data_IF_346749091031
#
_entry.id   IF_346749091031
#
_cell.length_a   1.000
_cell.length_b   1.000
_cell.length_c   1.000
_cell.angle_alpha   90.00
_cell.angle_beta   90.00
_cell.angle_gamma   90.00
#
_symmetry.space_group_name_H-M   'P 1'
#
loop_
_entity.id
_entity.type
_entity.pdbx_description
1 polymer ?
#
# COMPACT_ATOMS: atom_id res chain seq x y z
N UNK A 1 -8.42 -10.81 25.73
CA UNK A 1 -7.95 -10.87 23.81
C UNK A 1 -6.95 -11.70 24.14
N UNK A 2 -6.38 -12.81 23.32
CA UNK A 2 -5.17 -13.45 22.96
C UNK A 2 -4.31 -13.31 21.76
N UNK A 3 -4.28 -12.13 21.17
CA UNK A 3 -3.31 -11.74 20.21
C UNK A 3 -2.15 -11.22 21.15
N UNK A 4 -0.73 -11.45 20.49
CA UNK A 4 0.42 -10.41 20.98
C UNK A 4 0.72 -9.31 20.11
N UNK A 5 0.13 -9.06 18.60
CA UNK A 5 0.72 -7.85 18.20
C UNK A 5 -0.51 -7.82 17.41
N UNK A 6 -1.10 -6.81 16.61
CA UNK A 6 -1.68 -6.50 15.48
C UNK A 6 -1.26 -5.98 14.20
N UNK A 7 -1.81 -5.93 13.24
CA UNK A 7 -1.61 -4.87 12.28
C UNK A 7 -2.57 -5.13 11.26
N UNK A 8 -2.45 -3.57 11.05
CA UNK A 8 -3.77 -2.85 9.99
C UNK A 8 -3.72 -2.02 9.45
N UNK A 9 -4.44 -3.40 8.26
CA UNK A 9 -4.06 -3.21 6.67
C UNK A 9 -5.04 -1.48 6.62
N UNK A 10 -5.94 -1.06 7.02
CA UNK A 10 -7.27 -0.03 6.61
C UNK A 10 -6.90 0.91 7.85
N UNK A 11 -5.85 1.55 7.97
CA UNK A 11 -5.75 2.48 9.02
C UNK A 11 -7.32 3.60 9.54
N UNK A 12 -7.60 4.43 8.18
CA UNK A 12 -9.03 4.92 8.73
C UNK A 12 -10.10 4.26 9.25
N UNK A 13 -10.31 2.87 9.40
CA UNK A 13 -11.09 2.12 9.21
C UNK A 13 -10.83 1.68 10.71
N UNK A 14 -9.55 1.43 11.50
CA UNK A 14 -9.69 0.58 12.30
C UNK A 14 -8.88 1.04 13.54
N UNK A 15 -8.27 2.33 13.65
CA UNK A 15 -7.56 2.94 14.10
C UNK A 15 -7.96 2.97 15.37
N UNK A 16 -9.12 3.54 15.72
CA UNK A 16 -9.89 3.81 17.10
C UNK A 16 -9.63 2.30 17.38
N UNK A 17 -10.02 1.24 17.40
CA UNK A 17 -10.32 -0.32 17.84
C UNK A 17 -9.36 -0.78 17.86
N UNK A 18 -7.84 -0.12 17.36
CA UNK A 18 -6.20 -1.02 17.63
C UNK A 18 -5.92 -0.41 18.82
N UNK A 19 -5.90 1.22 19.14
CA UNK A 19 -5.58 1.76 20.02
C UNK A 19 -6.16 1.51 21.15
N UNK A 20 -7.58 1.04 21.37
CA UNK A 20 -8.31 0.50 22.51
C UNK A 20 -8.11 -0.86 22.89
N UNK A 21 -7.30 -1.17 21.85
CA UNK A 21 -6.57 -2.74 21.96
C UNK A 21 -5.24 -2.62 22.63
N UNK A 22 -4.32 -1.49 22.95
CA UNK A 22 -3.13 -1.43 22.84
C UNK A 22 -3.32 -1.01 24.59
N UNK A 23 -4.17 0.23 24.30
CA UNK A 23 -4.46 0.86 26.07
C UNK A 23 -5.22 -0.28 26.77
N UNK A 24 -6.17 -1.31 26.69
CA UNK A 24 -6.58 -2.51 27.06
C UNK A 24 -6.34 -3.88 27.81
N UNK A 25 -5.47 -4.18 26.75
CA UNK A 25 -4.83 -5.17 26.25
C UNK A 25 -3.51 -5.42 26.36
N UNK A 26 -2.45 -4.65 25.97
CA UNK A 26 -1.29 -4.00 25.88
C UNK A 26 -0.68 -4.83 24.21
N UNK A 27 -1.93 -4.49 23.60
CA UNK A 27 -1.57 -5.45 22.24
C UNK A 27 -0.99 -4.23 21.03
N UNK A 28 0.26 -4.17 20.95
CA UNK A 28 0.96 -3.43 20.24
C UNK A 28 0.56 -3.51 18.54
N UNK A 29 0.41 -2.49 17.89
CA UNK A 29 -0.04 -2.30 16.72
C UNK A 29 0.97 -1.10 15.79
N UNK A 30 0.57 -1.66 14.31
CA UNK A 30 1.33 -0.98 13.35
C UNK A 30 0.56 -1.19 11.90
N UNK A 31 0.62 0.22 11.45
CA UNK A 31 0.25 0.34 10.31
C UNK A 31 0.83 -0.50 8.76
N UNK A 32 0.82 -1.67 7.92
CA UNK A 32 1.40 -1.96 7.20
C UNK A 32 0.76 -2.52 5.90
N UNK A 33 1.08 -2.67 5.07
CA UNK A 33 0.33 -3.49 3.53
C UNK A 33 0.65 -4.85 3.54
N UNK A 34 0.08 -5.57 2.47
CA UNK A 34 0.72 -6.34 1.87
C UNK A 34 -0.13 -6.63 0.03
N UNK A 35 -0.14 -5.23 0.06
CA UNK A 35 0.45 -4.92 -1.58
C UNK A 35 1.74 -4.51 -2.05
N UNK A 36 2.02 -5.47 -3.17
CA UNK A 36 3.65 -5.30 -3.39
C UNK A 36 4.43 -6.03 -2.27
N UNK A 37 5.58 -6.40 -3.04
CA UNK A 37 7.07 -7.35 -2.84
C UNK A 37 7.08 -6.51 -1.18
N UNK A 38 7.89 -5.37 -1.57
CA UNK A 38 8.60 -5.01 -0.76
C UNK A 38 7.75 -4.49 0.68
N UNK A 39 6.24 -3.94 0.40
CA UNK A 39 5.34 -3.65 1.73
C UNK A 39 4.90 -4.81 2.34
N UNK A 40 5.08 -6.08 1.48
CA UNK A 40 4.58 -7.71 2.41
C UNK A 40 5.84 -7.81 3.40
N UNK A 41 7.07 -7.69 2.54
CA UNK A 41 8.40 -7.76 3.82
C UNK A 41 8.47 -7.13 4.85
N UNK A 42 8.40 -5.48 4.39
CA UNK A 42 8.07 -5.13 5.42
C UNK A 42 7.09 -4.95 6.62
N UNK A 43 5.77 -5.51 6.30
CA UNK A 43 4.86 -5.88 7.25
C UNK A 43 5.24 -7.56 8.08
N UNK A 44 5.57 -8.35 6.92
CA UNK A 44 6.41 -9.32 8.28
C UNK A 44 7.48 -9.08 9.19
N UNK A 45 8.71 -8.19 8.66
CA UNK A 45 9.37 -7.57 9.59
C UNK A 45 8.90 -7.27 10.69
N UNK A 46 8.06 -5.81 10.23
CA UNK A 46 7.71 -5.13 11.53
C UNK A 46 6.77 -6.07 12.67
N UNK A 47 5.95 -7.07 11.55
CA UNK A 47 4.89 -7.98 13.18
C UNK A 47 5.84 -8.45 13.63
N UNK A 48 6.60 -9.12 13.09
CA UNK A 48 8.17 -10.52 14.16
C UNK A 48 8.67 -9.47 15.14
N UNK A 49 9.40 -8.43 14.75
CA UNK A 49 9.52 -7.78 15.33
C UNK A 49 8.83 -6.96 17.17
N UNK A 50 7.39 -7.06 16.94
CA UNK A 50 6.40 -7.14 17.84
C UNK A 50 6.39 -8.00 18.70
N UNK A 51 6.43 -9.41 17.74
CA UNK A 51 6.06 -10.61 18.61
C UNK A 51 7.53 -10.89 19.60
N UNK A 52 8.96 -10.57 19.03
CA UNK A 52 9.74 -10.64 19.84
C UNK A 52 9.98 -9.71 21.06
N UNK A 53 9.25 -8.45 20.83
CA UNK A 53 9.24 -7.93 21.60
C UNK A 53 8.47 -8.11 23.15
N UNK A 54 7.03 -8.98 22.31
CA UNK A 54 5.99 -9.81 23.49
C UNK A 54 6.53 -10.80 23.90
N UNK A 55 7.48 -11.20 23.76
CA UNK A 55 8.16 -12.78 24.34
C UNK A 55 8.05 -13.76 23.38
N UNK A 56 8.08 -13.79 22.24
CA UNK A 56 8.25 -14.73 21.19
C UNK A 56 9.70 -15.48 21.03
N UNK A 57 9.95 -16.18 20.74
CA UNK A 57 11.73 -16.74 20.19
C UNK A 57 12.02 -15.57 19.41
N UNK A 58 13.85 -14.90 19.81
CA UNK A 58 14.44 -14.38 18.76
C UNK A 58 14.43 -15.19 17.24
N UNK A 59 14.60 -16.34 17.32
CA UNK A 59 14.86 -17.02 15.69
C UNK A 59 13.52 -16.62 14.90
N UNK A 60 12.83 -16.45 15.54
CA UNK A 60 11.50 -15.79 14.47
C UNK A 60 12.10 -14.83 13.31
N UNK A 61 12.94 -13.90 14.13
CA UNK A 61 13.64 -13.13 13.30
C UNK A 61 14.17 -13.50 11.54
N UNK A 62 15.21 -14.21 11.91
CA UNK A 62 16.24 -14.96 10.68
C UNK A 62 15.28 -16.04 10.01
N UNK A 63 14.33 -16.83 10.55
CA UNK A 63 13.23 -17.58 9.99
C UNK A 63 12.59 -16.74 8.84
N UNK A 64 12.20 -15.30 9.35
CA UNK A 64 11.28 -14.87 8.69
C UNK A 64 11.98 -13.97 7.19
N UNK A 65 13.91 -13.48 7.82
CA UNK A 65 14.56 -12.89 6.78
C UNK A 65 14.56 -14.27 5.56
N UNK A 66 14.95 -15.35 6.15
CA UNK A 66 14.49 -16.37 4.87
C UNK A 66 13.86 -16.81 4.23
N UNK A 67 12.29 -16.87 4.73
CA UNK A 67 11.23 -16.70 4.18
C UNK A 67 10.86 -15.43 3.10
N UNK A 68 11.68 -14.22 3.33
CA UNK A 68 11.55 -13.01 2.55
C UNK A 68 12.59 -13.01 1.18
N UNK A 69 13.52 -13.46 1.86
CA UNK A 69 14.47 -13.86 0.28
C UNK A 69 14.12 -14.63 -1.04
N UNK A 70 13.75 -16.00 0.14
CA UNK A 70 12.64 -16.89 -0.92
C UNK A 70 11.97 -16.85 -1.06
N UNK A 71 10.45 -15.76 -0.87
CA UNK A 71 9.21 -15.18 -1.29
C UNK A 71 9.43 -14.11 -2.08
N UNK A 72 10.19 -13.44 -2.06
CA UNK A 72 10.48 -12.04 -3.10
C UNK A 72 11.56 -12.52 -4.10
N UNK A 73 12.06 -13.41 -4.21
CA UNK A 73 13.11 -14.08 -5.27
C UNK A 73 11.77 -15.13 -6.51
N UNK A 74 10.94 -15.14 -5.93
CA UNK A 74 10.09 -16.32 -6.36
C UNK A 74 8.83 -14.72 -6.73
N UNK A 75 8.71 -13.91 -6.31
CA UNK A 75 7.59 -12.84 -6.88
C UNK A 75 8.11 -12.19 -7.90
N UNK A 76 9.66 -11.96 -7.41
CA UNK A 76 10.41 -10.79 -8.37
C UNK A 76 9.81 -11.92 -9.93
N UNK A 77 10.64 -12.70 -10.25
CA UNK A 77 10.90 -13.96 -10.81
C UNK A 77 9.37 -13.60 -11.68
N UNK A 78 8.12 -13.87 -11.31
CA UNK A 78 6.82 -14.07 -11.31
C UNK A 78 6.57 -12.57 -12.27
N UNK A 79 7.09 -11.89 -11.79
CA UNK A 79 6.37 -10.40 -11.82
C UNK A 79 7.50 -9.91 -13.01
N UNK A 80 8.52 -10.44 -13.38
CA UNK A 80 8.89 -9.48 -14.62
C UNK A 80 8.57 -9.68 -16.39
N UNK A 81 7.78 -10.70 -16.26
CA UNK A 81 6.99 -11.12 -17.73
C UNK A 81 5.74 -9.55 -17.88
N UNK A 82 5.43 -9.03 -16.46
CA UNK A 82 4.46 -8.21 -16.53
C UNK A 82 5.27 -6.48 -16.35
N UNK A 83 6.36 -6.95 -15.85
CA UNK A 83 7.33 -5.63 -15.58
C UNK A 83 7.53 -4.94 -17.08
N UNK A 84 7.99 -5.83 -18.13
CA UNK A 84 8.22 -5.74 -19.27
C UNK A 84 7.25 -5.29 -20.20
N UNK A 85 5.73 -5.61 -20.01
CA UNK A 85 4.74 -5.12 -20.44
C UNK A 85 4.17 -3.68 -19.98
N UNK A 86 4.77 -3.59 -18.75
CA UNK A 86 3.48 -2.31 -17.95
C UNK A 86 4.98 -1.21 -17.58
N UNK A 87 5.96 -1.43 -17.84
CA UNK A 87 6.72 -0.84 -17.36
C UNK A 87 6.59 0.79 -18.43
N UNK A 88 6.55 2.30 -17.64
CA UNK A 88 6.34 3.55 -18.56
C UNK A 88 5.03 3.63 -18.64
N UNK A 89 4.34 2.96 -18.36
CA UNK A 89 2.88 2.46 -18.37
C UNK A 89 2.29 4.34 -17.15
N UNK A 90 1.59 4.40 -17.54
CA UNK A 90 0.99 5.63 -16.34
C UNK A 90 -0.32 5.11 -16.69
N UNK A 91 -0.28 5.30 -14.47
CA UNK A 91 -1.97 5.37 -14.34
C UNK A 91 -2.53 5.81 -13.35
N UNK A 92 -3.74 6.57 -13.75
CA UNK A 92 -4.28 7.50 -13.02
C UNK A 92 -5.22 6.42 -11.80
N UNK A 93 -5.39 6.74 -10.50
CA UNK A 93 -5.76 6.36 -9.35
C UNK A 93 -7.08 7.05 -9.03
N UNK A 94 -8.26 6.87 -9.18
CA UNK A 94 -9.51 7.27 -8.75
C UNK A 94 -10.26 6.50 -7.98
N UNK A 95 -9.18 5.79 -6.75
CA UNK A 95 -10.16 4.72 -5.85
C UNK A 95 -10.67 5.52 -4.45
N UNK A 96 -11.64 5.69 -3.90
CA UNK A 96 -12.22 6.04 -3.37
C UNK A 96 -12.05 5.33 -1.61
N UNK A 97 -10.48 4.75 -1.40
CA UNK A 97 -10.33 3.80 -0.40
C UNK A 97 -8.93 3.99 0.09
N UNK A 98 -8.89 3.76 1.42
CA UNK A 98 -7.65 3.94 2.40
C UNK A 98 -6.49 2.89 1.64
N UNK A 99 -6.55 2.54 0.07
CA UNK A 99 -5.49 1.81 -0.18
C UNK A 99 -4.80 2.23 -1.13
N UNK A 100 -4.95 3.54 -1.34
CA UNK A 100 -4.44 4.47 -2.40
C UNK A 100 -2.60 4.53 -2.62
N UNK A 101 -2.20 4.64 -1.42
CA UNK A 101 -0.73 4.11 -1.13
C UNK A 101 -0.13 3.22 -1.24
N UNK A 102 -0.55 1.64 -0.58
CA UNK A 102 -0.46 0.41 -0.65
C UNK A 102 -0.79 0.20 -2.64
N UNK A 103 -1.29 0.61 -3.26
CA UNK A 103 -1.78 -0.15 -4.80
C UNK A 103 -0.75 0.88 -5.70
N UNK A 104 -0.50 2.63 -4.92
CA UNK A 104 0.58 3.06 -5.57
C UNK A 104 1.60 2.62 -5.48
N UNK A 105 2.66 1.83 -4.50
CA UNK A 105 3.88 1.05 -3.81
C UNK A 105 3.78 -0.32 -5.07
N UNK A 106 2.70 -0.73 -4.88
CA UNK A 106 2.46 -1.94 -5.68
C UNK A 106 2.77 -1.60 -7.44
N UNK A 107 1.97 -0.87 -8.16
CA UNK A 107 2.31 -0.28 -9.34
C UNK A 107 3.78 0.25 -9.79
N UNK A 108 4.34 0.94 -8.28
CA UNK A 108 5.26 1.37 -9.06
C UNK A 108 6.61 0.47 -9.09
N UNK A 109 6.65 -0.33 -8.19
CA UNK A 109 7.22 -2.00 -7.88
C UNK A 109 7.82 -2.52 -9.10
N UNK A 110 6.34 -2.35 -10.25
CA UNK A 110 6.51 -3.09 -11.55
C UNK A 110 6.89 -1.96 -12.65
N UNK A 111 6.59 -0.95 -12.45
CA UNK A 111 7.30 -0.07 -13.53
C UNK A 111 6.52 0.98 -13.80
N UNK A 112 5.12 1.35 -13.23
CA UNK A 112 3.73 1.81 -13.67
C UNK A 112 3.99 2.99 -12.93
N UNK A 113 4.27 4.44 -13.71
CA UNK A 113 4.28 5.86 -13.29
C UNK A 113 2.91 6.23 -12.74
N UNK A 114 2.68 6.84 -11.61
CA UNK A 114 1.82 7.47 -11.16
C UNK A 114 1.25 8.61 -11.61
N UNK A 115 0.43 8.76 -12.44
CA UNK A 115 0.22 10.43 -13.01
C UNK A 115 -1.19 11.29 -12.12
N UNK A 116 -1.69 10.59 -10.95
CA UNK A 116 -2.62 10.75 -10.38
C UNK A 116 -3.15 9.97 -9.27
N UNK A 117 -3.06 10.74 -8.15
CA UNK A 117 -4.06 9.57 -6.92
C UNK A 117 -4.75 10.39 -6.38
N UNK A 118 -6.49 10.07 -6.41
CA UNK A 118 -6.88 10.60 -5.04
C UNK A 118 -6.54 9.77 -3.51
N UNK A 119 -6.65 11.30 -3.07
CA UNK A 119 -6.36 10.91 -1.27
C UNK A 119 -7.40 11.08 -0.38
N UNK A 120 -9.01 11.30 -0.93
CA UNK A 120 -10.05 11.93 -0.34
C UNK A 120 -9.98 10.76 1.58
N UNK A 121 -9.70 10.07 1.20
CA UNK A 121 -9.99 8.66 2.07
C UNK A 121 -8.35 8.28 2.67
N UNK A 122 -7.30 9.08 2.30
CA UNK A 122 -6.01 8.54 3.00
C UNK A 122 -5.84 9.51 4.34
N UNK A 123 -4.95 8.94 5.34
CA UNK A 123 -4.62 9.30 6.35
C UNK A 123 -3.58 10.02 6.07
N UNK A 124 -3.23 11.11 7.41
CA UNK A 124 -2.33 12.34 7.00
C UNK A 124 -1.18 11.36 7.30
N UNK A 125 -0.78 10.24 7.52
CA UNK A 125 0.73 9.56 7.38
C UNK A 125 0.64 9.09 5.66
N UNK A 126 -0.52 8.58 5.23
CA UNK A 126 -0.46 8.17 4.25
C UNK A 126 -0.58 9.26 3.32
N UNK A 127 -0.88 10.60 3.67
CA UNK A 127 -0.33 11.16 2.37
C UNK A 127 0.81 11.91 2.27
N UNK A 128 1.77 12.06 3.47
CA UNK A 128 3.10 12.07 3.56
C UNK A 128 3.60 11.04 3.31
N UNK A 129 3.39 9.87 3.35
CA UNK A 129 4.37 8.36 2.70
C UNK A 129 3.95 8.74 0.87
N UNK A 130 3.02 8.85 0.68
CA UNK A 130 2.77 9.02 -0.95
C UNK A 130 3.90 10.53 -1.63
N UNK A 131 3.41 11.57 -0.49
CA UNK A 131 4.45 12.74 -1.30
C UNK A 131 5.60 12.57 -1.03
N UNK A 132 6.59 11.24 -0.32
CA UNK A 132 7.78 10.87 -0.30
C UNK A 132 8.07 10.02 -1.48
N UNK A 133 6.63 9.18 -2.48
CA UNK A 133 7.44 8.36 -3.11
C UNK A 133 6.87 8.97 -4.49
N UNK A 134 6.16 10.06 -4.43
CA UNK A 134 5.78 10.51 -6.10
C UNK A 134 6.82 11.50 -6.31
N UNK A 135 7.45 12.57 -5.11
CA UNK A 135 8.59 13.57 -5.46
C UNK A 135 7.87 14.74 -5.58
N UNK A 136 6.64 14.84 -6.27
CA UNK A 136 5.82 16.07 -6.24
C UNK A 136 4.22 15.73 -6.41
N UNK A 137 4.19 17.14 -5.38
CA UNK A 137 2.44 16.95 -4.82
C UNK A 137 1.49 17.43 -5.96
N UNK A 138 2.19 17.54 -7.40
CA UNK A 138 0.94 17.56 -8.30
C UNK A 138 0.44 16.33 -8.58
N UNK A 139 0.62 15.28 -8.20
CA UNK A 139 -0.23 14.05 -8.54
C UNK A 139 -1.45 14.23 -7.53
N UNK A 140 -1.50 14.58 -6.44
CA UNK A 140 -2.26 13.99 -5.45
C UNK A 140 -3.83 15.12 -5.70
N UNK A 141 -5.09 14.76 -5.34
CA UNK A 141 -5.92 15.09 -5.41
C UNK A 141 -7.19 14.94 -4.48
N UNK A 142 -8.01 16.07 -3.56
CA UNK A 142 -9.14 15.41 -2.85
C UNK A 142 -10.19 14.82 -3.64
N UNK A 143 -10.74 15.09 -4.92
CA UNK A 143 -11.48 14.69 -5.95
C UNK A 143 -11.68 15.04 -7.11
N UNK A 144 -11.82 14.60 -8.05
CA UNK A 144 -12.26 14.89 -9.34
C UNK A 144 -13.82 14.99 -9.66
N UNK A 145 -13.91 15.51 -10.99
CA UNK A 145 -15.23 15.22 -12.02
C UNK A 145 -14.93 13.75 -12.57
N UNK A 146 -16.35 13.10 -13.03
CA UNK A 146 -16.21 12.03 -13.77
C UNK A 146 -15.89 12.61 -15.42
N UNK A 147 -16.50 13.77 -15.84
CA UNK A 147 -15.76 14.35 -17.37
C UNK A 147 -14.55 14.87 -17.18
N UNK A 148 -13.75 14.95 -15.96
CA UNK A 148 -12.18 15.65 -15.66
C UNK A 148 -11.92 14.28 -15.97
N UNK A 149 -12.05 13.04 -15.26
CA UNK A 149 -11.74 11.82 -15.18
C UNK A 149 -11.72 11.31 -16.65
N UNK A 150 -12.38 11.33 -17.25
CA UNK A 150 -12.61 10.76 -18.92
C UNK A 150 -12.08 11.62 -19.73
N UNK A 151 -11.99 13.12 -19.43
CA UNK A 151 -10.85 13.60 -20.34
C UNK A 151 -9.57 13.80 -20.17
N UNK A 152 -8.83 12.94 -19.31
CA UNK A 152 -7.53 12.67 -18.86
C UNK A 152 -7.11 11.22 -19.54
N UNK A 153 -8.25 10.52 -19.86
CA UNK A 153 -8.21 9.20 -20.37
C UNK A 153 -7.99 9.41 -21.97
N UNK A 154 -8.94 10.23 -22.32
CA UNK A 154 -9.64 10.48 -23.92
C UNK A 154 -8.02 11.51 -24.33
N UNK A 155 -7.45 12.15 -23.36
CA UNK A 155 -6.51 13.07 -24.47
C UNK A 155 -5.12 11.97 -23.31
N UNK A 156 -5.09 10.93 -23.91
CA UNK A 156 -3.93 10.08 -23.15
C UNK A 156 -3.08 10.78 -22.22
N UNK A 157 -3.50 11.21 -21.49
CA UNK A 157 -2.84 11.32 -19.78
C UNK A 157 -2.57 10.83 -19.07
N UNK A 158 -3.00 9.17 -19.29
CA UNK A 158 -2.99 8.28 -18.48
C UNK A 158 -3.42 6.81 -19.17
N UNK A 159 -2.81 6.00 -18.95
CA UNK A 159 -2.84 4.89 -20.07
C UNK A 159 -3.47 4.05 -19.54
N UNK A 160 -3.88 4.02 -17.98
CA UNK A 160 -4.77 2.87 -17.11
C UNK A 160 -5.44 3.48 -16.67
N UNK A 161 -6.58 3.36 -16.44
CA UNK A 161 -7.69 4.30 -15.10
C UNK A 161 -8.04 2.98 -13.86
N UNK A 162 -7.70 3.06 -12.43
CA UNK A 162 -8.48 2.36 -11.62
C UNK A 162 -8.89 3.30 -10.85
N UNK A 163 -10.08 2.79 -11.29
CA UNK A 163 -11.49 3.78 -10.71
C UNK A 163 -12.70 2.95 -9.58
N UNK A 164 -13.15 3.15 -8.58
CA UNK A 164 -14.90 2.81 -8.70
C UNK A 164 -15.98 2.61 -10.01
N UNK A 165 -16.57 1.40 -9.29
CA UNK A 165 -17.80 1.30 -10.34
C UNK A 165 -18.87 2.38 -10.67
N UNK A 166 -19.00 3.77 -10.09
CA UNK A 166 -19.38 4.91 -10.63
C UNK A 166 -18.58 5.66 -11.64
N UNK A 167 -17.32 5.59 -12.02
CA UNK A 167 -16.69 6.24 -12.77
C UNK A 167 -15.80 4.85 -13.78
N UNK A 168 -16.05 4.03 -13.87
CA UNK A 168 -15.79 3.40 -15.15
C UNK A 168 -16.06 3.38 -16.53
N UNK A 169 -15.51 4.19 -17.38
CA UNK A 169 -15.17 4.16 -18.51
C UNK A 169 -15.49 3.32 -19.94
#
# INVERSE_FOLDING_TARGET
>A
HRARAAMMVCSTALISLARKMEERWDIPFFEGSFYGISDTSQALRNLVRLLVRKGADPEILERTETLIAQQEAIAWKKLESYRQRLQGKRVLLNTGGVKSWSVVHALMEIGIEIVGTSIKKSTVQDKERIKQVLKHDKHMFESMAASELYAMLSEHRADIMLSGGRTQF
#
